data_IF_699820312596
#
_entry.id   IF_699820312596
#
_cell.length_a   1.000
_cell.length_b   1.000
_cell.length_c   1.000
_cell.angle_alpha   90.00
_cell.angle_beta   90.00
_cell.angle_gamma   90.00
#
_symmetry.space_group_name_H-M   'P 1'
#
loop_
_entity.id
_entity.type
_entity.pdbx_description
1 polymer ?
#
# COMPACT_ATOMS: atom_id res chain seq x y z
N UNK A 1 30.04 -33.76 14.41
CA UNK A 1 29.28 -32.66 14.18
C UNK A 1 28.69 -31.75 15.67
N UNK A 2 29.54 -30.38 16.27
CA UNK A 2 29.13 -29.78 17.40
C UNK A 2 27.74 -29.32 17.33
N UNK A 3 27.09 -29.55 18.01
CA UNK A 3 25.29 -29.60 18.54
C UNK A 3 25.50 -28.06 18.48
N UNK A 4 25.10 -26.94 17.82
CA UNK A 4 24.92 -25.55 18.27
C UNK A 4 23.92 -25.58 19.21
N UNK A 5 24.44 -24.84 20.37
CA UNK A 5 23.68 -24.63 21.57
C UNK A 5 22.36 -23.79 20.49
N UNK A 6 20.65 -24.13 21.46
CA UNK A 6 19.94 -23.64 20.74
C UNK A 6 19.56 -21.50 21.06
N UNK A 7 20.45 -21.43 21.97
CA UNK A 7 20.19 -19.98 22.15
C UNK A 7 21.40 -19.40 21.40
N UNK A 8 22.03 -19.46 20.58
CA UNK A 8 23.05 -19.00 19.93
C UNK A 8 22.28 -19.16 18.42
N UNK A 9 22.00 -20.03 18.34
CA UNK A 9 21.21 -20.27 16.64
C UNK A 9 20.13 -19.25 16.94
N UNK A 10 18.59 -19.06 18.24
CA UNK A 10 17.73 -18.27 18.44
C UNK A 10 18.05 -16.85 18.31
N UNK A 11 19.16 -16.88 18.94
CA UNK A 11 19.99 -15.45 18.95
C UNK A 11 20.19 -14.50 17.62
N UNK A 12 20.98 -15.64 16.49
CA UNK A 12 21.31 -14.78 15.70
C UNK A 12 20.25 -15.27 14.18
N UNK A 13 19.27 -15.50 14.93
CA UNK A 13 18.08 -15.89 13.96
C UNK A 13 17.05 -14.18 14.13
N UNK A 14 17.25 -14.26 15.51
CA UNK A 14 16.51 -12.65 15.98
C UNK A 14 17.39 -11.59 15.30
N UNK A 15 18.40 -11.89 15.35
CA UNK A 15 19.30 -10.41 15.11
C UNK A 15 19.49 -10.74 13.34
N UNK A 16 19.35 -11.58 12.36
CA UNK A 16 19.17 -11.28 10.94
C UNK A 16 17.80 -10.47 10.69
N UNK A 17 17.17 -11.38 11.48
CA UNK A 17 15.34 -11.02 11.19
C UNK A 17 15.25 -9.41 11.45
N UNK A 18 16.25 -9.19 12.98
CA UNK A 18 16.18 -7.56 13.24
C UNK A 18 17.05 -6.64 12.01
N UNK A 19 17.72 -7.21 11.56
CA UNK A 19 18.70 -6.57 10.80
C UNK A 19 17.37 -6.28 9.44
N UNK A 20 16.98 -7.20 8.99
CA UNK A 20 16.17 -6.99 7.82
C UNK A 20 15.47 -5.76 8.01
N UNK A 21 14.45 -6.32 8.99
CA UNK A 21 13.29 -5.26 9.87
C UNK A 21 13.58 -3.92 9.83
N UNK A 22 15.04 -3.49 10.37
CA UNK A 22 15.69 -2.26 10.07
C UNK A 22 16.23 -1.73 9.01
N UNK A 23 16.51 -2.76 8.16
CA UNK A 23 17.09 -2.43 6.61
C UNK A 23 15.80 -1.73 6.09
N UNK A 24 14.74 -2.52 6.33
CA UNK A 24 12.96 -2.50 5.53
C UNK A 24 12.56 -0.98 6.27
N UNK A 25 12.69 -0.83 7.19
CA UNK A 25 12.61 0.58 8.26
C UNK A 25 12.97 1.40 7.01
N UNK A 26 14.20 1.94 7.07
CA UNK A 26 14.99 2.66 6.60
C UNK A 26 14.79 2.82 5.52
N UNK A 27 14.70 1.82 4.36
CA UNK A 27 14.24 2.15 2.83
C UNK A 27 13.00 2.65 2.61
N UNK A 28 11.68 2.07 3.21
CA UNK A 28 10.49 2.93 3.53
C UNK A 28 10.66 4.41 4.02
N UNK A 29 11.23 4.71 4.92
CA UNK A 29 11.61 6.24 5.40
C UNK A 29 12.36 7.27 4.39
N UNK A 30 13.08 6.44 3.50
CA UNK A 30 14.24 6.87 2.82
C UNK A 30 12.57 7.23 1.43
N UNK A 31 11.74 6.40 0.96
CA UNK A 31 11.07 6.81 0.38
C UNK A 31 9.96 7.61 0.29
N UNK A 32 9.56 7.65 1.49
CA UNK A 32 9.16 8.51 1.93
C UNK A 32 9.76 10.44 2.34
N UNK A 33 10.59 9.84 2.48
CA UNK A 33 11.61 11.81 2.39
C UNK A 33 11.54 12.02 1.18
N UNK A 34 11.12 11.07 -0.10
CA UNK A 34 11.05 11.20 -1.32
C UNK A 34 10.03 11.96 -1.57
N UNK A 35 8.83 11.43 -1.37
CA UNK A 35 7.81 11.24 -1.41
C UNK A 35 7.11 12.93 -0.62
N UNK A 36 7.68 12.98 0.78
CA UNK A 36 7.41 14.50 0.70
C UNK A 36 7.73 15.75 0.12
N UNK A 37 8.72 15.29 -0.51
CA UNK A 37 9.56 16.36 -1.74
C UNK A 37 9.00 16.67 -2.76
N UNK A 38 7.65 15.73 -3.16
CA UNK A 38 7.20 15.56 -4.21
C UNK A 38 5.85 16.87 -4.55
N UNK A 39 6.06 17.70 -5.37
CA UNK A 39 5.18 18.85 -5.49
C UNK A 39 3.68 18.34 -5.30
N UNK A 40 3.11 18.54 -5.13
CA UNK A 40 1.57 18.93 -5.38
C UNK A 40 0.86 19.81 -6.44
N UNK A 41 0.39 19.04 -7.46
CA UNK A 41 0.20 20.00 -8.84
C UNK A 41 -1.34 19.90 -8.54
N UNK A 42 -1.55 21.01 -9.11
CA UNK A 42 -3.37 21.67 -9.24
C UNK A 42 -3.53 21.16 -11.12
N UNK A 43 -4.62 21.31 -11.31
CA UNK A 43 -4.81 20.89 -13.04
C UNK A 43 -4.04 22.16 -14.04
N UNK A 44 -4.20 23.55 -13.18
CA UNK A 44 -3.46 24.46 -13.83
C UNK A 44 -1.70 24.20 -13.91
N UNK A 45 -1.24 23.63 -12.86
CA UNK A 45 -0.16 23.33 -12.60
C UNK A 45 0.37 22.46 -13.64
N UNK A 46 -0.58 21.40 -13.49
CA UNK A 46 -0.41 20.16 -14.71
C UNK A 46 -0.14 20.97 -15.98
N UNK A 47 -1.09 22.12 -16.50
CA UNK A 47 -0.77 22.33 -18.20
C UNK A 47 0.79 22.87 -18.45
N UNK A 48 1.27 23.65 -17.17
CA UNK A 48 2.33 24.29 -17.08
C UNK A 48 3.89 23.39 -16.80
N UNK A 49 3.25 22.17 -16.42
CA UNK A 49 4.71 21.24 -16.11
C UNK A 49 5.83 20.50 -17.32
N UNK A 50 6.60 19.95 -17.11
CA UNK A 50 7.67 18.97 -17.90
C UNK A 50 7.09 17.87 -18.40
N UNK A 51 6.73 16.94 -18.73
CA UNK A 51 6.22 15.89 -19.42
C UNK A 51 7.63 15.02 -18.22
N UNK A 52 7.08 13.80 -18.00
CA UNK A 52 7.38 13.37 -16.92
C UNK A 52 7.74 13.27 -15.66
N UNK A 53 7.38 14.38 -14.90
CA UNK A 53 8.03 15.25 -14.05
C UNK A 53 7.27 14.36 -13.20
N UNK A 54 8.13 14.02 -11.90
CA UNK A 54 6.96 13.44 -10.69
C UNK A 54 6.12 14.10 -9.81
N UNK A 55 5.15 14.46 -9.77
CA UNK A 55 4.16 14.80 -9.34
C UNK A 55 3.42 13.71 -7.97
N UNK A 56 2.41 15.19 -7.06
CA UNK A 56 1.39 14.39 -6.15
C UNK A 56 0.08 15.09 -6.74
N UNK A 57 -0.91 14.47 -7.07
CA UNK A 57 -2.70 15.44 -6.87
C UNK A 57 -3.07 14.94 -5.78
N UNK A 58 -3.82 16.17 -5.21
CA UNK A 58 -5.06 15.98 -4.21
C UNK A 58 -6.38 16.17 -4.61
N UNK A 59 -7.31 15.88 -5.16
CA UNK A 59 -8.33 15.37 -6.37
C UNK A 59 -9.52 15.05 -5.45
N UNK A 60 -10.71 14.60 -6.21
CA UNK A 60 -11.76 13.81 -5.95
C UNK A 60 -12.40 12.96 -7.17
N UNK A 61 -12.66 11.44 -7.12
CA UNK A 61 -12.97 10.86 -8.51
C UNK A 61 -14.42 11.98 -8.73
N UNK A 62 -14.33 11.84 -9.98
CA UNK A 62 -15.06 13.12 -10.81
C UNK A 62 -16.60 12.02 -10.98
N UNK A 63 -17.58 12.51 -11.39
CA UNK A 63 -18.94 11.88 -11.94
C UNK A 63 -19.37 11.16 -12.93
N UNK A 64 -17.80 11.42 -14.11
CA UNK A 64 -17.97 10.96 -15.18
C UNK A 64 -17.01 9.36 -15.43
N UNK A 65 -16.73 8.87 -14.33
CA UNK A 65 -16.38 7.86 -14.53
C UNK A 65 -17.13 6.72 -14.73
N UNK A 66 -17.11 5.26 -15.66
CA UNK A 66 -17.54 4.48 -15.73
C UNK A 66 -17.72 4.03 -13.89
N UNK A 67 -19.06 3.42 -13.75
CA UNK A 67 -19.46 2.75 -12.51
C UNK A 67 -19.40 0.89 -13.17
N UNK A 68 -18.89 0.46 -12.24
CA UNK A 68 -18.46 -1.03 -11.91
C UNK A 68 -19.45 -1.66 -10.51
N UNK A 69 -18.79 -2.82 -10.45
CA UNK A 69 -19.79 -3.46 -9.87
C UNK A 69 -19.81 -2.51 -8.79
N UNK A 70 -21.22 -2.46 -8.16
CA UNK A 70 -21.42 -1.94 -6.95
C UNK A 70 -21.81 -0.10 -7.43
N UNK A 71 -21.15 -0.01 -8.54
CA UNK A 71 -20.98 1.98 -8.28
C UNK A 71 -19.75 1.85 -8.05
N UNK A 72 -18.64 1.21 -7.81
CA UNK A 72 -16.96 1.24 -7.97
C UNK A 72 -16.49 1.19 -9.23
N UNK A 73 -15.49 2.30 -9.38
CA UNK A 73 -15.27 3.16 -10.50
C UNK A 73 -13.61 2.57 -10.68
N UNK A 74 -13.01 2.14 -9.67
CA UNK A 74 -11.75 1.63 -9.73
C UNK A 74 -11.60 0.30 -8.79
N UNK A 75 -11.05 -0.62 -8.15
CA UNK A 75 -11.61 -1.44 -7.78
C UNK A 75 -10.58 -3.14 -7.66
N UNK A 76 -10.31 -3.59 -7.19
CA UNK A 76 -9.62 -5.35 -6.87
C UNK A 76 -10.91 -5.92 -6.30
N UNK A 77 -11.04 -7.28 -6.58
CA UNK A 77 -11.64 -8.27 -5.93
C UNK A 77 -11.20 -9.33 -5.90
N UNK A 78 -11.41 -10.23 -4.94
CA UNK A 78 -10.58 -11.22 -3.91
C UNK A 78 -11.87 -12.10 -3.71
N UNK A 79 -11.06 -13.62 -3.77
CA UNK A 79 -12.38 -14.47 -3.69
C UNK A 79 -11.94 -15.46 -2.73
N UNK A 80 -12.78 -15.66 -2.11
CA UNK A 80 -12.63 -16.94 -0.20
C UNK A 80 -12.04 -17.82 -0.90
N UNK A 81 -11.19 -18.30 -0.33
CA UNK A 81 -10.98 -19.80 -0.59
C UNK A 81 -10.06 -20.71 -0.02
N UNK A 82 -11.33 -20.39 1.64
CA UNK A 82 -11.62 -21.26 2.44
C UNK A 82 -10.48 -20.59 3.60
N UNK A 83 -10.31 -21.62 4.58
CA UNK A 83 -9.39 -21.06 5.92
C UNK A 83 -8.28 -22.22 5.63
N UNK A 84 -7.24 -21.36 6.33
CA UNK A 84 -5.72 -22.57 6.71
C UNK A 84 -5.60 -22.15 8.26
N UNK A 85 -5.28 -23.61 8.67
CA UNK A 85 -5.14 -23.72 10.33
C UNK A 85 -3.77 -23.90 10.31
N UNK A 86 -2.78 -23.69 11.64
CA UNK A 86 -1.62 -24.06 11.41
C UNK A 86 -1.43 -25.48 12.68
N UNK A 87 -2.82 -25.70 12.82
CA UNK A 87 -3.27 -26.82 13.86
C UNK A 87 -4.49 -27.77 13.87
N UNK A 88 -4.82 -28.65 14.07
CA UNK A 88 -6.22 -29.60 14.49
C UNK A 88 -6.83 -28.01 15.62
N UNK A 89 -7.71 -28.04 15.45
CA UNK A 89 -8.06 -26.73 16.65
C UNK A 89 -6.93 -25.16 17.01
N UNK A 90 -6.49 -24.80 15.98
CA UNK A 90 -6.04 -23.59 16.20
C UNK A 90 -6.83 -22.34 15.47
N UNK A 91 -6.47 -21.39 15.51
CA UNK A 91 -7.39 -20.37 14.80
C UNK A 91 -6.71 -19.75 13.66
N UNK A 92 -7.75 -20.40 12.76
CA UNK A 92 -8.14 -20.68 11.01
C UNK A 92 -8.04 -19.03 10.94
N UNK A 93 -6.81 -18.90 9.61
CA UNK A 93 -7.02 -17.69 8.63
C UNK A 93 -7.79 -18.21 7.59
N UNK A 94 -8.50 -16.53 7.16
CA UNK A 94 -9.57 -16.96 5.58
C UNK A 94 -8.36 -16.26 5.21
N UNK A 95 -8.33 -17.44 4.42
CA UNK A 95 -7.28 -17.45 2.65
C UNK A 95 -8.36 -16.31 1.74
N UNK A 96 -7.67 -14.99 1.13
CA UNK A 96 -8.45 -14.75 -0.01
C UNK A 96 -7.10 -14.33 -0.93
N UNK A 97 -7.89 -14.97 -2.11
CA UNK A 97 -7.18 -14.44 -3.38
C UNK A 97 -7.43 -13.58 -4.27
N UNK A 98 -6.86 -12.28 -4.47
CA UNK A 98 -7.77 -11.24 -5.54
C UNK A 98 -7.00 -12.18 -6.68
N UNK A 99 -8.29 -12.11 -7.69
CA UNK A 99 -8.89 -12.93 -8.53
C UNK A 99 -9.49 -11.90 -10.36
N UNK A 100 -9.34 -10.48 -9.61
CA UNK A 100 -9.90 -9.48 -10.44
C UNK A 100 -9.48 -8.61 -10.30
N UNK A 101 -8.76 -7.53 -10.74
CA UNK A 101 -8.23 -6.23 -10.91
C UNK A 101 -9.24 -5.00 -12.08
N UNK A 102 -9.62 -4.11 -11.48
CA UNK A 102 -10.27 -2.86 -12.62
C UNK A 102 -9.43 -1.94 -11.85
N UNK A 103 -8.78 -1.03 -12.84
CA UNK A 103 -8.01 -0.14 -12.81
C UNK A 103 -8.42 0.85 -13.98
N UNK A 104 -9.35 1.78 -14.51
CA UNK A 104 -9.44 2.12 -15.80
C UNK A 104 -8.93 3.54 -15.63
N UNK A 105 -8.58 4.19 -16.95
CA UNK A 105 -8.20 5.69 -17.05
C UNK A 105 -9.35 6.04 -16.05
N UNK A 106 -8.68 7.25 -15.14
CA UNK A 106 -9.64 7.96 -14.44
C UNK A 106 -9.91 9.58 -14.46
N UNK A 107 -11.58 10.07 -13.95
CA UNK A 107 -11.27 11.83 -14.18
C UNK A 107 -11.55 12.11 -13.27
N UNK A 108 -10.52 12.92 -12.27
CA UNK A 108 -10.32 13.40 -11.30
C UNK A 108 -11.13 14.59 -11.87
N UNK A 109 -11.75 15.30 -10.39
CA UNK A 109 -11.72 16.68 -10.11
C UNK A 109 -10.97 17.10 -9.34
N UNK A 110 -10.14 18.34 -9.40
CA UNK A 110 -9.38 19.22 -8.51
C UNK A 110 -9.92 20.66 -7.90
N UNK A 111 -9.74 21.44 -7.27
CA UNK A 111 -10.32 22.62 -6.71
C UNK A 111 -9.92 23.91 -8.25
N UNK A 112 -9.02 23.19 -8.92
CA UNK A 112 -8.95 24.23 -10.31
C UNK A 112 -9.41 23.60 -11.34
N UNK A 113 -9.76 22.44 -11.75
CA UNK A 113 -9.89 21.73 -13.00
C UNK A 113 -10.00 20.50 -13.21
N UNK A 114 -10.12 19.54 -13.39
CA UNK A 114 -10.48 18.38 -13.94
C UNK A 114 -9.16 18.01 -14.75
N UNK A 115 -8.57 16.77 -13.97
CA UNK A 115 -7.29 15.97 -14.26
C UNK A 115 -7.73 14.72 -14.99
N UNK A 116 -6.78 14.29 -16.16
CA UNK A 116 -7.42 12.66 -16.36
C UNK A 116 -6.40 11.91 -16.53
N UNK A 117 -6.63 10.43 -15.30
CA UNK A 117 -5.33 9.58 -15.17
C UNK A 117 -5.07 8.70 -16.04
N UNK A 118 -4.42 8.53 -17.41
CA UNK A 118 -4.53 7.93 -18.77
C UNK A 118 -4.17 6.53 -18.89
N UNK A 119 -3.43 6.14 -17.42
CA UNK A 119 -3.23 4.56 -17.58
C UNK A 119 -3.84 3.80 -16.86
N UNK A 120 -4.13 2.45 -16.88
CA UNK A 120 -4.87 1.83 -16.49
C UNK A 120 -4.11 0.45 -15.91
N UNK A 121 -2.70 0.39 -14.94
CA UNK A 121 -2.23 -0.21 -14.71
C UNK A 121 -1.21 0.46 -12.83
N UNK A 122 -2.24 1.09 -12.23
CA UNK A 122 -1.73 2.26 -11.30
C UNK A 122 -2.46 1.21 -10.31
N UNK A 123 -1.90 1.37 -8.79
CA UNK A 123 -1.96 0.94 -7.62
C UNK A 123 -2.85 1.29 -7.26
N UNK A 124 -3.86 0.66 -6.03
CA UNK A 124 -5.05 1.04 -5.21
C UNK A 124 -4.45 1.01 -3.96
N UNK A 125 -4.32 1.57 -3.33
CA UNK A 125 -3.93 2.02 -1.79
C UNK A 125 -5.13 2.33 -0.71
N UNK A 126 -5.30 1.85 0.90
CA UNK A 126 -6.30 2.46 1.74
C UNK A 126 -7.42 2.21 0.58
N UNK A 127 -8.13 1.69 -0.06
CA UNK A 127 -9.24 1.54 -0.42
C UNK A 127 -10.20 1.34 0.66
N UNK A 128 -11.62 2.84 0.80
CA UNK A 128 -12.28 3.15 1.24
C UNK A 128 -13.35 2.37 1.41
N UNK A 129 -13.76 2.15 0.30
CA UNK A 129 -15.01 0.84 0.04
C UNK A 129 -14.78 -0.42 0.44
N UNK A 130 -15.04 -1.05 1.04
CA UNK A 130 -15.19 -2.25 1.40
C UNK A 130 -16.48 -3.56 0.93
N UNK A 131 -16.76 -4.01 -0.05
CA UNK A 131 -18.48 -4.80 0.05
C UNK A 131 -17.61 -6.39 -0.47
N UNK A 132 -18.91 -6.72 0.44
CA UNK A 132 -18.54 -8.62 0.02
C UNK A 132 -20.14 -8.88 -0.46
N UNK A 133 -20.03 -10.10 -1.20
CA UNK A 133 -21.58 -10.41 -2.31
C UNK A 133 -22.42 -10.99 -1.04
N UNK A 134 -21.43 -11.70 0.10
CA UNK A 134 -22.26 -12.40 1.47
C UNK A 134 -21.91 -12.69 2.38
N UNK A 135 -22.61 -12.44 3.56
CA UNK A 135 -21.99 -12.42 4.83
C UNK A 135 -21.79 -13.46 5.54
N UNK A 136 -21.86 -14.65 4.76
CA UNK A 136 -21.79 -16.18 5.33
C UNK A 136 -20.13 -16.06 4.13
N UNK A 137 -19.22 -16.92 4.57
CA UNK A 137 -17.88 -17.26 4.03
C UNK A 137 -18.19 -18.30 3.24
N UNK A 138 -18.47 -18.34 2.13
CA UNK A 138 -18.81 -19.60 1.05
C UNK A 138 -16.95 -19.93 0.28
N UNK A 139 -16.77 -21.42 0.43
CA UNK A 139 -14.98 -20.99 -0.26
C UNK A 139 -15.82 -21.07 -1.83
N UNK A 140 -14.70 -20.27 -2.86
CA UNK A 140 -15.36 -20.37 -4.29
C UNK A 140 -16.56 -19.28 -4.69
N UNK A 141 -17.40 -19.17 -3.94
CA UNK A 141 -18.72 -18.05 -3.98
C UNK A 141 -18.28 -16.28 -3.37
N UNK A 142 -17.84 -16.47 -2.06
CA UNK A 142 -17.87 -15.23 -1.73
C UNK A 142 -17.00 -14.43 -2.43
N UNK A 143 -17.36 -13.12 -2.15
CA UNK A 143 -16.24 -11.94 -3.05
C UNK A 143 -16.43 -11.09 -2.27
N UNK A 144 -14.91 -10.44 -2.26
CA UNK A 144 -14.70 -9.32 -1.40
C UNK A 144 -14.37 -7.85 -2.91
N UNK A 145 -14.81 -7.23 -2.60
CA UNK A 145 -14.38 -5.68 -3.38
C UNK A 145 -14.26 -4.85 -2.36
N UNK A 146 -12.77 -4.36 -2.92
CA UNK A 146 -12.47 -3.38 -2.55
C UNK A 146 -11.70 -1.80 -3.26
N UNK A 147 -12.18 -0.90 -3.47
CA UNK A 147 -11.41 0.14 -3.95
C UNK A 147 -12.36 1.77 -4.47
N UNK A 148 -12.54 2.50 -5.30
CA UNK A 148 -13.12 3.72 -5.12
C UNK A 148 -14.42 3.87 -5.74
N UNK A 149 -14.96 5.03 -5.18
CA UNK A 149 -16.90 5.48 -5.81
C UNK A 149 -16.10 7.02 -6.03
N UNK A 150 -17.59 7.11 -6.89
CA UNK A 150 -17.64 8.93 -6.95
C UNK A 150 -17.53 9.78 -5.90
N UNK A 151 -16.71 10.89 -5.96
CA UNK A 151 -16.72 11.87 -4.73
C UNK A 151 -15.40 11.30 -3.71
N UNK A 152 -15.19 10.38 -3.90
CA UNK A 152 -14.11 9.66 -2.75
C UNK A 152 -12.89 10.57 -3.30
N UNK A 153 -12.35 11.40 -2.33
CA UNK A 153 -10.80 12.34 -1.59
C UNK A 153 -9.91 11.26 -2.22
N UNK A 154 -9.46 11.71 -3.16
CA UNK A 154 -7.74 10.53 -3.33
C UNK A 154 -6.17 11.74 -3.65
N UNK A 155 -5.30 11.10 -3.05
CA UNK A 155 -4.23 11.31 -3.73
C UNK A 155 -3.37 10.51 -4.45
N UNK A 156 -3.36 11.18 -5.82
CA UNK A 156 -2.76 10.43 -6.63
C UNK A 156 -0.66 10.94 -7.09
N UNK A 157 0.00 9.62 -6.76
CA UNK A 157 1.25 9.75 -6.91
C UNK A 157 1.88 9.59 -8.56
N UNK A 158 2.23 9.93 -9.21
CA UNK A 158 2.87 9.70 -10.23
C UNK A 158 3.62 10.60 -11.20
N UNK A 159 3.31 10.53 -12.76
CA UNK A 159 4.32 11.63 -13.42
C UNK A 159 3.20 12.47 -14.62
N UNK A 160 3.58 13.91 -14.80
CA UNK A 160 3.05 14.68 -15.72
C UNK A 160 2.93 13.86 -17.41
N UNK A 161 1.85 13.91 -17.75
CA UNK A 161 1.89 13.67 -18.68
C UNK A 161 1.32 14.98 -20.14
N UNK A 162 2.39 15.77 -20.78
CA UNK A 162 2.37 17.02 -21.04
C UNK A 162 1.77 17.20 -22.75
N UNK A 163 0.96 18.41 -22.91
CA UNK A 163 0.29 18.15 -24.17
C UNK A 163 -0.70 17.89 -24.34
N UNK A 164 -1.87 17.27 -23.16
CA UNK A 164 -3.06 16.73 -23.25
C UNK A 164 -3.83 17.99 -23.17
N UNK A 165 -4.95 17.85 -23.39
CA UNK A 165 -6.33 18.79 -22.82
C UNK A 165 -7.49 17.77 -23.33
N UNK A 166 -7.97 17.66 -21.71
CA UNK A 166 -7.39 18.52 -20.19
C UNK A 166 -6.14 17.41 -19.81
N UNK A 167 -6.39 18.44 -19.22
CA UNK A 167 -4.40 17.84 -18.44
C UNK A 167 -4.16 16.50 -17.99
N UNK A 168 -3.53 15.65 -18.30
CA UNK A 168 -2.81 14.13 -18.29
C UNK A 168 -2.08 14.23 -17.13
N UNK A 169 -2.41 12.68 -16.76
CA UNK A 169 -1.20 12.13 -15.47
C UNK A 169 -1.25 10.62 -15.60
N UNK A 170 -0.22 10.32 -15.70
CA UNK A 170 0.14 9.00 -15.14
C UNK A 170 0.41 8.29 -13.86
N UNK A 171 -0.91 8.00 -13.45
CA UNK A 171 -0.65 7.54 -11.48
C UNK A 171 0.36 6.01 -12.03
N UNK A 172 1.08 6.19 -10.76
CA UNK A 172 1.66 4.63 -10.67
C UNK A 172 0.83 4.34 -8.94
N UNK A 173 0.08 5.58 -8.17
CA UNK A 173 -0.56 5.13 -6.92
C UNK A 173 -2.02 6.10 -6.63
N UNK A 174 -2.67 5.33 -6.78
CA UNK A 174 -4.08 6.02 -6.14
C UNK A 174 -4.62 5.79 -4.89
N UNK A 175 -4.41 6.57 -3.76
CA UNK A 175 -4.63 6.36 -2.22
C UNK A 175 -5.75 7.05 -2.34
N UNK A 176 -6.62 6.77 -0.98
CA UNK A 176 -7.40 7.51 -0.18
C UNK A 176 -7.29 8.50 0.48
N UNK A 177 -8.02 9.63 0.39
CA UNK A 177 -7.75 10.61 1.62
C UNK A 177 -6.69 12.09 0.79
N UNK A 178 -5.80 12.45 1.37
CA UNK A 178 -4.99 13.86 0.88
C UNK A 178 -3.66 13.13 1.14
N UNK A 179 -2.76 14.10 0.40
CA UNK A 179 -1.68 13.94 0.54
C UNK A 179 -0.40 13.55 1.85
N UNK A 180 -1.29 14.81 2.89
CA UNK A 180 -0.66 13.98 4.10
C UNK A 180 -1.17 13.01 5.15
N UNK A 181 -2.71 12.48 5.10
CA UNK A 181 -2.88 11.04 5.09
C UNK A 181 -1.93 10.14 4.81
N UNK A 182 -1.67 10.17 3.43
CA UNK A 182 -1.00 9.30 2.93
C UNK A 182 0.74 9.29 3.13
N UNK A 183 1.64 10.27 3.67
CA UNK A 183 2.21 10.83 4.49
C UNK A 183 2.51 10.23 5.29
N UNK A 184 1.40 10.35 6.23
CA UNK A 184 1.64 10.10 7.74
C UNK A 184 1.34 8.08 7.65
N UNK A 185 0.92 7.71 6.85
CA UNK A 185 0.76 6.58 6.86
C UNK A 185 1.54 5.30 6.34
N UNK A 186 2.77 6.46 5.52
CA UNK A 186 4.10 6.19 4.87
C UNK A 186 5.08 5.81 6.15
N UNK A 187 4.89 6.55 6.74
CA UNK A 187 5.33 7.54 7.90
C UNK A 187 5.32 6.20 9.33
N UNK A 188 3.99 5.96 9.47
CA UNK A 188 3.69 5.08 10.63
C UNK A 188 4.43 3.90 10.27
N UNK A 189 4.57 2.90 9.11
CA UNK A 189 4.81 1.80 8.78
C UNK A 189 6.29 1.47 8.67
N UNK A 190 7.10 2.45 8.25
CA UNK A 190 8.33 3.02 8.42
C UNK A 190 8.96 2.81 9.86
N UNK A 191 8.42 3.38 10.50
CA UNK A 191 8.43 3.62 12.13
C UNK A 191 8.60 2.07 12.50
N UNK A 192 7.37 1.32 12.47
CA UNK A 192 7.11 0.36 13.12
C UNK A 192 8.16 -0.82 12.67
N UNK A 193 8.52 -0.82 11.36
CA UNK A 193 9.79 -1.46 10.82
C UNK A 193 11.16 -1.65 11.58
N UNK A 194 11.11 -0.51 11.50
CA UNK A 194 12.34 0.36 11.95
C UNK A 194 12.86 -0.16 13.36
N UNK A 195 11.43 0.19 14.41
CA UNK A 195 11.39 -0.11 15.82
C UNK A 195 11.64 -1.69 16.72
N UNK A 196 10.34 -2.41 15.36
CA UNK A 196 10.77 -3.75 15.69
C UNK A 196 11.70 -4.42 15.21
N UNK A 197 12.71 -3.99 14.41
CA UNK A 197 13.68 -4.71 13.83
C UNK A 197 14.73 -4.45 14.72
N UNK A 198 15.13 -3.03 15.40
CA UNK A 198 16.36 -2.94 16.48
C UNK A 198 15.55 -3.63 17.86
N UNK A 199 14.37 -3.90 18.08
CA UNK A 199 13.55 -4.66 19.36
C UNK A 199 14.37 -5.80 18.86
N UNK A 200 14.22 -6.96 18.10
CA UNK A 200 14.78 -8.46 17.71
C UNK A 200 15.99 -8.09 17.43
N UNK A 201 16.96 -7.16 16.63
CA UNK A 201 17.95 -7.28 17.01
C UNK A 201 18.92 -7.59 18.35
N UNK A 202 18.74 -6.25 19.01
CA UNK A 202 18.88 -6.15 20.53
C UNK A 202 18.63 -7.30 21.19
N UNK A 203 17.56 -8.30 21.04
CA UNK A 203 17.05 -9.31 21.55
C UNK A 203 18.12 -10.56 21.50
N UNK A 204 18.63 -10.25 19.77
CA UNK A 204 19.34 -11.37 19.53
C UNK A 204 21.23 -11.27 19.66
N UNK A 205 21.60 -9.89 19.92
CA UNK A 205 22.62 -9.82 20.64
C UNK A 205 22.51 -10.58 22.25
N UNK A 206 21.16 -9.60 22.56
CA UNK A 206 21.30 -10.32 24.12
C UNK A 206 21.51 -12.19 24.49
N UNK A 207 20.84 -12.59 24.21
CA UNK A 207 20.61 -14.41 23.99
C UNK A 207 22.35 -14.29 23.62
N UNK A 208 22.73 -14.29 22.60
CA UNK A 208 24.08 -14.58 22.90
C UNK A 208 25.05 -14.24 23.56
N UNK A 209 25.00 -13.26 23.88
CA UNK A 209 26.11 -12.42 24.88
C UNK A 209 25.81 -12.84 26.33
N UNK A 210 24.54 -13.86 26.60
CA UNK A 210 23.94 -14.30 27.82
C UNK A 210 24.98 -15.64 27.78
N UNK A 211 24.68 -16.70 26.41
CA UNK A 211 25.34 -17.77 26.24
C UNK A 211 26.86 -17.32 26.32
N UNK A 212 27.82 -16.35 26.16
CA UNK A 212 29.11 -16.24 26.23
C UNK A 212 28.94 -15.89 28.04
N UNK A 213 28.49 -15.25 28.68
CA UNK A 213 28.98 -14.93 30.10
C UNK A 213 28.41 -16.31 31.06
N UNK A 214 27.41 -17.13 30.49
CA UNK A 214 27.47 -18.65 31.08
C UNK A 214 28.73 -20.01 30.94
N UNK A 215 29.24 -19.44 29.90
CA UNK A 215 30.39 -20.37 29.78
C UNK A 215 31.97 -20.18 30.32
#
# INVERSE_FOLDING_TARGET
MPKLDGLIFGGAICLLIGVVFTLVGLAVGRETGRLENLPVLTAAGLRISDDGRPAGIDAHIAERNELYFGGLVAYVRREYQGKKCSAPNDNCESIWVEDERITPPLWLDAPDGRIFVINDDYTLQNEPVRRQTDSRLVKNETKAYRGFIIGNPVFVVGHVVAGHDPPAFHADVIYSGDSASFLNDNRLLGNVFFWLGLALSLAGLTLIAVRFLIT
#
